data_IF_709790006182
#
_entry.id   IF_709790006182
#
_cell.length_a   1.000
_cell.length_b   1.000
_cell.length_c   1.000
_cell.angle_alpha   90.00
_cell.angle_beta   90.00
_cell.angle_gamma   90.00
#
_symmetry.space_group_name_H-M   'P 1'
#
loop_
_entity.id
_entity.type
_entity.pdbx_description
1 polymer ?
#
# COMPACT_ATOMS: atom_id res chain seq x y z
N UNK A 1 0.00 17.68 4.98
CA UNK A 1 1.12 16.91 5.78
C UNK A 1 0.86 15.98 6.93
N UNK A 2 1.68 15.05 6.53
CA UNK A 2 1.40 13.79 7.35
C UNK A 2 1.87 13.55 8.79
N UNK A 3 0.90 13.89 9.77
CA UNK A 3 1.18 13.93 11.60
C UNK A 3 2.40 13.12 11.71
N UNK A 4 3.50 13.81 12.48
CA UNK A 4 4.50 13.16 13.45
C UNK A 4 4.17 12.07 14.15
N UNK A 5 3.69 10.93 14.49
CA UNK A 5 3.85 9.87 15.33
C UNK A 5 5.09 9.28 16.06
N UNK A 6 6.10 10.14 16.36
CA UNK A 6 7.14 9.57 17.10
C UNK A 6 7.83 10.53 17.61
N UNK A 7 8.47 10.95 18.39
CA UNK A 7 9.26 11.33 19.67
C UNK A 7 10.41 12.24 19.01
N UNK A 8 11.20 13.45 18.85
CA UNK A 8 12.06 13.44 18.21
C UNK A 8 13.29 13.14 18.50
N UNK A 9 13.52 12.14 20.07
CA UNK A 9 14.75 11.29 20.25
C UNK A 9 14.33 10.19 18.94
N UNK A 10 13.56 9.93 18.48
CA UNK A 10 13.87 8.72 17.35
C UNK A 10 14.26 9.25 15.78
N UNK A 11 14.32 10.62 15.58
CA UNK A 11 14.57 11.42 15.01
C UNK A 11 16.24 11.33 14.76
N UNK A 12 16.86 11.83 16.27
CA UNK A 12 18.41 11.78 16.70
C UNK A 12 19.32 10.32 16.30
N UNK A 13 18.28 8.63 16.44
CA UNK A 13 19.19 7.98 16.12
C UNK A 13 19.79 8.22 14.99
N UNK A 14 20.41 6.30 14.15
CA UNK A 14 20.50 5.71 13.11
C UNK A 14 19.59 5.67 12.81
N UNK A 15 19.91 5.86 10.99
CA UNK A 15 18.93 5.20 10.15
C UNK A 15 18.91 3.89 10.08
N UNK A 16 19.34 3.23 9.96
CA UNK A 16 19.55 1.61 10.29
C UNK A 16 19.07 1.09 11.42
N UNK A 17 19.25 1.65 12.81
CA UNK A 17 18.65 1.62 13.90
C UNK A 17 16.80 1.85 13.54
N UNK A 18 16.50 3.47 13.28
CA UNK A 18 15.23 3.28 12.77
C UNK A 18 14.57 2.53 12.11
N UNK A 19 15.41 2.05 10.60
CA UNK A 19 14.77 1.18 10.00
C UNK A 19 14.87 -0.28 10.79
N UNK A 20 15.16 -0.62 11.37
CA UNK A 20 15.16 -1.91 12.39
C UNK A 20 14.41 -2.07 13.35
N UNK A 21 13.87 -0.89 14.09
CA UNK A 21 13.02 -0.98 15.37
C UNK A 21 11.36 -0.87 14.18
N UNK A 22 11.38 -0.17 13.00
CA UNK A 22 10.48 -0.14 11.93
C UNK A 22 9.74 -1.25 11.52
N UNK A 23 11.07 -2.40 10.89
CA UNK A 23 11.10 -3.82 10.10
C UNK A 23 10.05 -4.55 11.16
N UNK A 24 10.97 -4.75 12.63
CA UNK A 24 10.81 -5.51 13.66
C UNK A 24 9.09 -5.33 14.19
N UNK A 25 8.82 -3.77 14.50
CA UNK A 25 7.82 -3.36 14.46
C UNK A 25 6.31 -3.85 13.56
N UNK A 26 6.88 -3.86 12.27
CA UNK A 26 5.74 -4.23 11.11
C UNK A 26 5.81 -5.94 11.28
N UNK A 27 6.53 -6.57 11.51
CA UNK A 27 6.75 -7.90 11.43
C UNK A 27 5.53 -8.42 12.38
N UNK A 28 6.21 -8.00 13.89
CA UNK A 28 5.26 -8.08 14.72
C UNK A 28 3.55 -7.61 14.85
N UNK A 29 3.49 -6.74 14.12
CA UNK A 29 2.04 -6.37 14.02
C UNK A 29 1.34 -6.84 12.65
N UNK A 30 2.18 -7.15 11.79
CA UNK A 30 1.60 -7.93 10.41
C UNK A 30 1.69 -9.62 10.80
N UNK A 31 2.18 -9.91 11.99
CA UNK A 31 1.55 -11.65 12.11
C UNK A 31 1.34 -11.92 12.98
N UNK A 32 0.58 -10.53 14.02
CA UNK A 32 -0.07 -10.93 15.79
C UNK A 32 -1.33 -10.24 14.90
N UNK A 33 -1.42 -9.09 14.60
CA UNK A 33 -2.46 -7.90 15.00
C UNK A 33 -1.91 -6.72 15.82
N UNK A 34 -2.78 -5.50 15.46
CA UNK A 34 -2.68 -4.72 16.58
C UNK A 34 -2.76 -5.21 17.65
N UNK A 35 -3.92 -5.72 18.09
CA UNK A 35 -4.24 -6.02 19.61
C UNK A 35 -3.21 -6.74 20.52
N UNK A 36 -2.44 -7.71 19.61
CA UNK A 36 -2.14 -9.21 20.40
C UNK A 36 -0.56 -9.01 19.67
N UNK A 37 0.23 -7.74 19.15
CA UNK A 37 1.57 -7.33 19.22
C UNK A 37 1.86 -6.18 20.35
N UNK A 38 3.14 -7.02 20.81
CA UNK A 38 3.85 -6.21 22.22
C UNK A 38 4.46 -5.84 22.04
N UNK A 39 4.84 -4.00 22.38
CA UNK A 39 6.21 -3.01 22.71
C UNK A 39 7.01 -3.99 23.07
N UNK A 40 7.09 -4.84 24.26
CA UNK A 40 8.11 -5.60 24.58
C UNK A 40 9.12 -6.35 23.83
N UNK A 41 8.40 -7.15 22.84
CA UNK A 41 8.96 -8.51 21.88
C UNK A 41 9.54 -7.65 20.96
N UNK A 42 8.81 -6.20 20.72
CA UNK A 42 9.34 -5.96 20.09
C UNK A 42 10.78 -5.32 19.79
N UNK A 43 10.77 -4.41 21.08
CA UNK A 43 11.67 -4.10 21.96
C UNK A 43 12.88 -4.93 21.77
N UNK A 44 12.71 -6.44 22.39
CA UNK A 44 13.47 -7.11 23.03
C UNK A 44 14.38 -7.71 21.06
N UNK A 45 13.15 -7.90 19.84
CA UNK A 45 13.91 -8.01 18.80
C UNK A 45 14.50 -6.81 18.03
N UNK A 46 14.25 -6.22 18.12
CA UNK A 46 15.14 -5.20 17.99
C UNK A 46 16.62 -4.81 18.33
N UNK A 47 16.78 -5.56 19.64
CA UNK A 47 17.59 -5.34 20.32
C UNK A 47 17.81 -3.99 21.45
N UNK A 48 17.03 -3.43 21.68
CA UNK A 48 16.82 -2.15 22.40
C UNK A 48 15.95 -2.24 23.66
N UNK A 49 16.50 -1.87 24.93
CA UNK A 49 15.60 -1.98 26.19
C UNK A 49 14.17 -0.89 25.91
N UNK A 50 13.75 -1.32 26.71
CA UNK A 50 11.97 -0.95 26.42
C UNK A 50 12.01 0.45 26.90
N UNK A 51 12.85 0.75 27.98
CA UNK A 51 12.36 2.38 27.94
C UNK A 51 13.11 3.29 27.29
N UNK A 52 13.96 2.92 26.29
CA UNK A 52 13.97 3.43 25.13
C UNK A 52 13.02 3.52 23.88
N UNK A 53 12.32 2.46 23.82
CA UNK A 53 11.21 2.33 23.27
C UNK A 53 10.14 3.69 23.33
N UNK A 54 9.98 3.55 24.75
CA UNK A 54 9.17 4.79 25.22
C UNK A 54 9.67 6.11 25.38
N UNK A 55 10.73 6.51 24.97
CA UNK A 55 11.21 7.75 24.49
C UNK A 55 11.56 7.83 23.29
N UNK A 56 11.21 6.79 22.39
CA UNK A 56 10.74 6.87 21.12
C UNK A 56 9.52 7.38 20.67
N UNK A 57 8.60 6.30 21.25
CA UNK A 57 7.11 6.16 20.73
C UNK A 57 6.52 6.51 22.01
N UNK A 58 5.07 7.22 22.38
CA UNK A 58 4.47 7.73 23.61
C UNK A 58 3.48 6.51 23.77
N UNK A 59 3.31 5.86 22.80
CA UNK A 59 1.79 5.23 22.89
C UNK A 59 2.09 3.47 21.97
N UNK A 60 1.70 2.55 21.79
CA UNK A 60 1.69 1.61 20.79
C UNK A 60 1.20 1.54 19.71
N UNK A 61 0.18 2.90 20.06
CA UNK A 61 -0.43 3.57 18.53
C UNK A 61 0.23 3.83 17.52
N UNK A 62 0.89 4.77 17.95
CA UNK A 62 2.11 5.78 17.44
C UNK A 62 3.57 4.92 16.65
N UNK A 63 3.39 3.78 17.61
CA UNK A 63 4.83 2.77 17.11
C UNK A 63 4.07 2.47 15.41
N UNK A 64 2.94 1.90 15.65
CA UNK A 64 1.98 1.17 14.95
C UNK A 64 2.05 2.03 13.67
N UNK A 65 1.63 3.61 14.02
CA UNK A 65 0.75 4.37 12.64
C UNK A 65 2.54 4.82 12.16
N UNK A 66 3.65 4.79 12.93
CA UNK A 66 4.89 5.26 12.29
C UNK A 66 5.23 4.10 11.61
N UNK A 67 5.24 2.80 11.59
CA UNK A 67 5.58 1.48 10.73
C UNK A 67 4.75 1.69 9.29
N UNK A 68 3.11 1.97 9.62
CA UNK A 68 2.23 1.76 8.13
C UNK A 68 3.09 3.00 7.61
N UNK A 69 3.48 4.94 8.08
CA UNK A 69 3.90 5.51 7.25
C UNK A 69 5.31 5.49 6.54
N UNK A 70 5.82 4.32 7.29
CA UNK A 70 6.91 3.70 6.68
C UNK A 70 6.74 3.40 5.46
N UNK A 71 5.76 2.20 5.68
CA UNK A 71 5.26 1.52 4.20
C UNK A 71 4.87 2.26 3.09
N UNK A 72 3.89 2.71 3.44
CA UNK A 72 3.36 3.88 2.40
C UNK A 72 4.51 4.99 1.50
N UNK A 73 5.23 5.62 2.36
CA UNK A 73 6.27 6.06 1.90
C UNK A 73 7.13 5.50 0.99
N UNK A 74 7.23 3.93 0.87
CA UNK A 74 8.07 3.11 0.21
C UNK A 74 7.06 3.14 -1.07
N UNK A 75 5.39 3.09 -0.77
CA UNK A 75 5.01 2.62 -1.97
C UNK A 75 4.51 4.03 -2.86
N UNK A 76 4.10 5.57 -1.91
CA UNK A 76 4.05 6.54 -2.58
C UNK A 76 5.23 6.86 -3.41
N UNK A 77 6.10 7.05 -3.14
CA UNK A 77 7.77 6.99 -3.95
C UNK A 77 7.38 6.18 -5.49
N UNK A 78 7.05 5.18 -5.29
CA UNK A 78 7.26 4.33 -6.21
C UNK A 78 6.28 4.77 -7.47
N UNK A 79 4.43 5.18 -7.18
CA UNK A 79 3.57 5.97 -7.67
C UNK A 79 3.86 7.15 -7.83
N UNK A 80 4.59 7.91 -7.55
CA UNK A 80 5.01 9.76 -8.06
C UNK A 80 6.20 9.21 -9.06
N UNK A 81 7.05 8.58 -8.90
CA UNK A 81 7.84 8.41 -10.33
C UNK A 81 7.13 7.76 -11.52
N UNK A 82 6.16 7.02 -11.32
CA UNK A 82 5.35 6.62 -12.56
C UNK A 82 4.39 8.01 -12.85
N UNK A 83 3.81 8.02 -11.85
CA UNK A 83 2.65 9.07 -12.25
C UNK A 83 3.56 10.19 -13.03
N UNK A 84 4.72 10.83 -12.53
CA UNK A 84 5.66 12.27 -12.83
C UNK A 84 5.94 11.80 -14.32
N UNK A 85 6.40 10.78 -14.99
CA UNK A 85 6.24 10.20 -16.53
C UNK A 85 5.79 11.10 -17.40
N UNK A 86 6.20 11.03 -18.80
CA UNK A 86 5.46 11.80 -19.72
C UNK A 86 4.85 10.95 -20.23
N UNK A 87 4.82 9.26 -20.05
CA UNK A 87 4.06 8.38 -20.41
C UNK A 87 2.21 8.79 -20.34
N UNK A 88 1.40 7.79 -21.53
CA UNK A 88 0.14 8.00 -21.69
C UNK A 88 -0.43 6.99 -20.75
N UNK A 89 -1.23 7.26 -19.89
CA UNK A 89 -1.83 6.91 -18.90
C UNK A 89 -2.51 5.03 -18.86
N UNK A 90 -2.64 4.58 -19.61
CA UNK A 90 -2.06 3.06 -20.26
C UNK A 90 -1.60 2.57 -19.78
N UNK A 91 -0.06 2.97 -20.21
CA UNK A 91 1.69 3.19 -20.17
C UNK A 91 1.85 3.27 -18.29
N UNK A 92 1.18 3.98 -17.93
CA UNK A 92 1.36 4.51 -16.79
C UNK A 92 0.63 2.84 -15.88
N UNK A 93 -0.27 3.00 -15.89
CA UNK A 93 -1.27 2.17 -15.87
C UNK A 93 -0.63 0.52 -15.43
N UNK A 94 0.19 -0.33 -16.79
CA UNK A 94 1.09 -1.25 -16.47
C UNK A 94 2.44 -1.17 -15.78
N UNK A 95 3.23 0.30 -15.66
CA UNK A 95 4.03 0.04 -14.79
C UNK A 95 3.63 0.14 -13.38
N UNK A 96 2.21 0.73 -12.72
CA UNK A 96 1.97 0.00 -11.81
C UNK A 96 1.93 -1.03 -11.55
N UNK A 97 0.79 -1.70 -12.50
CA UNK A 97 0.18 -3.17 -12.15
C UNK A 97 1.79 -4.00 -11.78
N UNK A 98 3.05 -3.29 -12.79
CA UNK A 98 4.05 -4.58 -12.76
C UNK A 98 4.48 -4.41 -11.39
N UNK A 99 4.75 -3.04 -11.15
CA UNK A 99 5.44 -2.50 -9.85
C UNK A 99 4.76 -2.67 -8.41
N UNK A 100 3.05 -3.75 -8.44
CA UNK A 100 2.42 -3.69 -7.75
C UNK A 100 2.70 -5.92 -7.52
N UNK A 101 3.15 -6.51 -8.86
CA UNK A 101 3.59 -7.54 -8.79
C UNK A 101 4.78 -7.45 -7.68
N UNK A 102 5.55 -6.60 -8.31
CA UNK A 102 6.88 -7.13 -7.68
C UNK A 102 6.91 -6.36 -5.83
N UNK A 103 6.78 -5.30 -6.01
CA UNK A 103 6.30 -5.08 -4.65
C UNK A 103 5.56 -5.75 -3.57
N UNK A 104 4.68 -6.65 -3.40
CA UNK A 104 4.02 -7.02 -3.26
C UNK A 104 4.49 -8.95 -2.27
N UNK A 105 5.40 -8.70 -3.40
CA UNK A 105 6.58 -9.87 -3.13
C UNK A 105 7.34 -9.75 -2.14
N UNK A 106 8.05 -8.58 -2.51
CA UNK A 106 8.91 -7.61 -1.43
C UNK A 106 8.42 -7.26 0.04
N UNK A 107 7.27 -6.30 0.04
CA UNK A 107 7.00 -6.09 0.97
C UNK A 107 5.59 -6.69 1.94
N UNK A 108 5.80 -8.11 1.53
CA UNK A 108 4.68 -8.99 2.04
C UNK A 108 3.81 -8.11 3.55
N UNK A 109 4.93 -7.90 4.29
CA UNK A 109 4.25 -7.64 6.03
C UNK A 109 3.55 -6.33 5.78
N UNK A 110 4.07 -5.31 5.02
CA UNK A 110 3.53 -4.00 4.82
C UNK A 110 1.82 -4.21 3.95
N UNK A 111 2.01 -4.98 3.11
CA UNK A 111 0.32 -5.45 2.81
C UNK A 111 -0.55 -6.12 3.54
N UNK A 112 0.30 -6.67 4.57
CA UNK A 112 -0.55 -7.84 5.46
C UNK A 112 -1.10 -6.79 6.86
N UNK A 113 -0.49 -5.88 7.09
CA UNK A 113 -0.33 -4.91 8.32
C UNK A 113 -1.35 -3.98 7.25
N UNK A 114 -1.38 -3.68 6.19
CA UNK A 114 -2.44 -3.11 5.85
C UNK A 114 -4.16 -3.29 5.20
N UNK A 115 -3.76 -5.03 5.10
CA UNK A 115 -5.33 -5.86 5.46
C UNK A 115 -5.85 -5.69 6.72
N UNK A 116 -4.62 -5.78 7.91
CA UNK A 116 -5.46 -5.73 9.34
C UNK A 116 -5.83 -4.71 9.59
N UNK A 117 -5.30 -3.26 8.31
CA UNK A 117 -6.24 -2.20 9.11
C UNK A 117 -7.48 -1.99 8.24
N UNK A 118 -7.64 -2.78 7.33
CA UNK A 118 -9.13 -2.76 6.87
C UNK A 118 -10.38 -3.23 7.72
N UNK A 119 -10.08 -4.06 8.73
CA UNK A 119 -10.91 -5.25 9.70
C UNK A 119 -10.28 -4.04 10.98
N UNK A 120 -10.81 -2.98 11.21
CA UNK A 120 -10.57 -2.13 12.27
C UNK A 120 -12.38 -1.77 12.31
N UNK A 121 -12.71 -1.84 13.72
CA UNK A 121 -13.69 -1.77 13.98
C UNK A 121 -13.96 -0.30 14.98
N UNK A 122 -13.16 -0.08 15.36
CA UNK A 122 -13.04 1.32 15.84
C UNK A 122 -12.62 2.91 14.63
N UNK A 123 -13.81 3.47 14.81
CA UNK A 123 -14.61 4.39 13.99
C UNK A 123 -13.60 5.46 13.60
N UNK A 124 -13.05 5.92 14.69
CA UNK A 124 -11.88 6.75 14.95
C UNK A 124 -10.85 6.71 14.43
N UNK A 125 -10.17 5.65 15.13
CA UNK A 125 -8.93 5.49 14.72
C UNK A 125 -9.19 4.81 13.03
N UNK A 126 -10.54 4.09 12.20
CA UNK A 126 -10.73 4.02 10.86
C UNK A 126 -10.43 4.92 10.22
N UNK A 127 -11.12 6.57 10.43
CA UNK A 127 -10.98 7.55 10.09
C UNK A 127 -9.48 8.27 10.21
N UNK A 128 -8.87 8.01 11.29
CA UNK A 128 -7.66 8.58 11.47
C UNK A 128 -6.89 7.73 9.94
N UNK A 129 -6.60 6.27 10.33
CA UNK A 129 -5.82 5.66 9.22
C UNK A 129 -6.23 6.15 7.88
N UNK A 130 -7.50 5.89 7.68
CA UNK A 130 -7.62 6.33 6.05
C UNK A 130 -6.99 7.83 5.52
N UNK A 131 -7.53 8.49 6.85
CA UNK A 131 -6.39 10.06 6.33
C UNK A 131 -5.14 9.52 6.08
N UNK A 132 -4.38 9.23 7.09
CA UNK A 132 -2.88 8.89 7.01
C UNK A 132 -2.13 8.03 6.02
N UNK A 133 -3.27 6.83 5.00
CA UNK A 133 -2.84 5.90 4.37
C UNK A 133 -2.85 6.74 2.76
N UNK A 134 -4.43 6.90 2.92
CA UNK A 134 -5.42 7.35 1.31
C UNK A 134 -4.41 9.07 1.07
N UNK A 135 -4.68 9.92 1.75
CA UNK A 135 -4.06 11.02 1.87
C UNK A 135 -3.40 11.70 0.21
N UNK A 136 -2.28 11.17 0.08
CA UNK A 136 -1.72 11.50 -0.96
C UNK A 136 -1.61 10.20 -2.12
N UNK A 137 -1.96 9.27 -2.18
CA UNK A 137 -2.18 8.43 -3.52
C UNK A 137 -3.55 8.61 -3.94
N UNK A 138 -4.77 9.09 -3.41
CA UNK A 138 -5.73 8.91 -3.80
C UNK A 138 -5.67 10.46 -4.34
N UNK A 139 -4.90 11.51 -4.17
CA UNK A 139 -4.60 12.76 -5.17
C UNK A 139 -3.78 12.54 -6.00
N UNK A 140 -2.74 11.47 -6.10
CA UNK A 140 -1.90 11.19 -7.51
C UNK A 140 -2.54 10.74 -8.41
N UNK A 141 -3.49 9.76 -7.83
CA UNK A 141 -4.29 9.00 -9.05
C UNK A 141 -5.59 9.94 -9.78
N UNK A 142 -6.50 10.52 -8.99
CA UNK A 142 -7.27 12.08 -9.30
C UNK A 142 -6.49 12.33 -10.30
N UNK A 143 -5.56 12.90 -9.62
CA UNK A 143 -4.98 14.10 -10.61
C UNK A 143 -3.90 13.68 -12.17
N UNK A 144 -3.63 12.00 -12.39
CA UNK A 144 -3.32 11.72 -13.31
C UNK A 144 -4.58 11.18 -14.09
N UNK A 145 -5.25 10.75 -13.56
CA UNK A 145 -6.38 10.83 -14.57
C UNK A 145 -7.05 11.54 -15.37
N UNK A 146 -7.45 12.99 -14.36
CA UNK A 146 -7.87 14.04 -14.73
C UNK A 146 -7.23 14.31 -15.86
N UNK A 147 -5.60 14.40 -15.87
CA UNK A 147 -4.72 15.33 -16.92
C UNK A 147 -4.86 14.66 -18.09
N UNK A 148 -4.94 12.89 -18.07
CA UNK A 148 -5.27 12.25 -19.28
C UNK A 148 -6.43 12.43 -19.72
N UNK A 149 -7.86 12.83 -18.87
CA UNK A 149 -9.10 13.21 -19.66
C UNK A 149 -9.12 15.05 -20.20
N UNK A 150 -8.01 15.87 -19.26
CA UNK A 150 -7.89 16.78 -20.35
C UNK A 150 -7.31 17.13 -21.50
N UNK A 151 -6.40 16.13 -21.65
CA UNK A 151 -5.62 15.49 -22.77
C UNK A 151 -6.24 14.99 -24.31
N UNK A 152 -7.13 14.23 -23.89
CA UNK A 152 -8.32 13.27 -24.52
C UNK A 152 -7.34 11.78 -24.56
N UNK A 153 -6.53 11.85 -23.61
CA UNK A 153 -5.85 10.26 -23.67
C UNK A 153 -6.86 9.28 -23.57
N UNK A 154 -7.81 9.51 -22.31
CA UNK A 154 -8.43 8.45 -21.98
C UNK A 154 -10.37 9.34 -22.93
N UNK A 155 -11.58 8.45 -22.39
CA UNK A 155 -13.19 8.54 -22.44
C UNK A 155 -13.58 9.49 -21.99
N UNK A 156 -13.83 10.63 -22.57
CA UNK A 156 -14.66 11.82 -21.60
C UNK A 156 -15.20 11.63 -20.87
N UNK A 157 -16.63 10.69 -20.69
CA UNK A 157 -17.56 10.41 -19.53
C UNK A 157 -17.05 9.92 -18.22
N UNK A 158 -15.77 9.58 -17.52
CA UNK A 158 -15.10 9.40 -17.03
C UNK A 158 -15.16 10.28 -15.83
N UNK A 159 -15.45 9.92 -14.35
CA UNK A 159 -15.42 10.58 -13.58
C UNK A 159 -13.91 10.56 -12.60
N UNK A 160 -13.02 11.08 -12.45
CA UNK A 160 -12.00 10.60 -12.54
C UNK A 160 -11.44 10.77 -10.98
N UNK A 161 -12.26 10.44 -9.61
CA UNK A 161 -12.38 9.98 -8.56
C UNK A 161 -12.67 9.04 -8.25
N UNK A 162 -13.84 8.56 -9.03
CA UNK A 162 -14.42 7.55 -8.93
C UNK A 162 -13.32 6.09 -9.62
N UNK A 163 -13.24 6.63 -10.95
CA UNK A 163 -11.83 5.42 -11.74
C UNK A 163 -10.77 5.78 -10.68
N UNK A 164 -9.86 6.43 -10.39
CA UNK A 164 -9.39 6.94 -9.03
C UNK A 164 -9.19 5.31 -8.06
N UNK A 165 -10.58 5.43 -7.49
CA UNK A 165 -10.67 4.30 -6.71
C UNK A 165 -11.10 2.87 -7.20
N UNK A 166 -11.59 2.91 -8.33
CA UNK A 166 -11.49 1.45 -8.74
C UNK A 166 -10.18 0.85 -9.11
N UNK A 167 -9.42 1.89 -9.79
CA UNK A 167 -8.02 1.78 -10.04
C UNK A 167 -6.81 1.12 -8.71
N UNK A 168 -7.56 1.70 -8.07
CA UNK A 168 -6.65 1.35 -6.76
C UNK A 168 -7.36 0.41 -6.19
N UNK A 169 -8.35 0.02 -6.53
CA UNK A 169 -8.53 -1.20 -5.13
C UNK A 169 -8.50 -2.38 -5.95
N UNK A 170 -8.52 -2.38 -7.78
CA UNK A 170 -7.99 -3.70 -8.13
C UNK A 170 -6.25 -3.52 -7.62
N UNK A 171 -5.93 -2.92 -7.90
CA UNK A 171 -4.23 -2.96 -7.57
C UNK A 171 -4.11 -3.45 -5.99
N UNK A 172 -5.04 -2.80 -5.12
CA UNK A 172 -4.86 -3.77 -3.93
C UNK A 172 -5.27 -5.08 -3.86
N UNK A 173 -6.65 -5.61 -4.48
CA UNK A 173 -6.98 -6.96 -4.57
C UNK A 173 -5.66 -7.55 -5.34
N UNK A 174 -5.20 -7.45 -6.37
CA UNK A 174 -4.21 -7.77 -6.99
C UNK A 174 -2.94 -7.96 -5.80
N UNK A 175 -2.61 -7.28 -5.12
CA UNK A 175 -1.35 -7.43 -3.92
C UNK A 175 -1.72 -8.45 -2.43
N UNK A 176 -2.85 -8.26 -2.30
CA UNK A 176 -3.70 -8.77 -0.89
C UNK A 176 -3.66 -10.37 -1.44
N UNK A 177 -4.17 -10.64 -2.92
CA UNK A 177 -3.46 -12.29 -3.63
C UNK A 177 -2.03 -12.62 -3.79
N UNK A 178 -1.48 -11.58 -3.86
CA UNK A 178 -0.04 -12.62 -3.48
C UNK A 178 0.51 -12.33 -1.75
N UNK A 179 -0.55 -12.27 -0.64
CA UNK A 179 0.20 -11.83 0.65
C UNK A 179 -0.86 -12.43 1.42
N UNK A 180 -1.76 -12.03 1.21
CA UNK A 180 -3.13 -12.05 2.72
C UNK A 180 -3.97 -13.95 2.17
N UNK A 181 -4.01 -14.68 2.89
CA UNK A 181 -4.39 -16.29 2.84
C UNK A 181 -5.68 -16.24 2.07
N UNK A 182 -6.95 -15.50 2.27
CA UNK A 182 -8.16 -14.93 2.06
C UNK A 182 -7.87 -15.24 0.34
N UNK A 183 -7.61 -14.01 0.24
CA UNK A 183 -7.06 -13.28 -0.96
C UNK A 183 -6.46 -14.82 -2.16
N UNK A 184 -5.18 -14.96 -1.09
CA UNK A 184 -5.05 -15.90 -2.08
C UNK A 184 -5.70 -17.18 -2.48
N UNK A 185 -6.46 -18.34 -1.53
CA UNK A 185 -7.39 -18.98 -1.71
C UNK A 185 -8.53 -18.66 -2.97
N UNK A 186 -8.88 -16.89 -2.39
CA UNK A 186 -9.63 -16.67 -3.36
C UNK A 186 -9.50 -16.61 -4.84
N UNK A 187 -8.23 -16.00 -4.99
CA UNK A 187 -7.88 -16.41 -6.82
C UNK A 187 -7.43 -17.61 -6.85
N UNK A 188 -6.89 -18.14 -5.81
CA UNK A 188 -7.17 -20.07 -7.02
C UNK A 188 -8.43 -20.50 -7.24
N UNK A 189 -9.49 -20.11 -6.26
CA UNK A 189 -10.56 -20.27 -6.47
C UNK A 189 -11.15 -20.03 -7.82
N UNK A 190 -11.00 -18.52 -8.14
CA UNK A 190 -11.40 -17.88 -9.94
C UNK A 190 -10.77 -18.87 -10.72
N UNK A 191 -9.14 -18.75 -10.77
CA UNK A 191 -8.40 -19.05 -11.30
C UNK A 191 -7.79 -20.90 -11.88
N UNK A 192 -7.97 -21.28 -10.56
CA UNK A 192 -7.46 -22.90 -10.37
C UNK A 192 -6.36 -23.32 -9.77
N UNK A 193 -5.54 -21.91 -10.24
CA UNK A 193 -4.24 -22.36 -9.58
C UNK A 193 -3.73 -20.97 -8.90
N UNK A 194 -2.61 -21.47 -7.90
CA UNK A 194 -2.01 -20.28 -6.90
C UNK A 194 -1.31 -18.99 -7.79
N UNK A 195 -1.54 -18.16 -7.26
CA UNK A 195 -1.39 -16.67 -8.02
C UNK A 195 0.66 -16.82 -8.39
N UNK A 196 1.34 -17.32 -7.30
CA UNK A 196 2.98 -18.02 -7.36
C UNK A 196 2.94 -18.32 -8.22
N UNK A 197 1.96 -19.28 -9.19
CA UNK A 197 2.31 -20.69 -9.72
C UNK A 197 1.79 -20.30 -11.28
N UNK A 198 1.08 -18.97 -11.71
CA UNK A 198 0.44 -18.06 -12.69
C UNK A 198 1.73 -17.41 -13.17
N UNK A 199 1.87 -17.78 -14.37
CA UNK A 199 2.42 -16.47 -15.14
C UNK A 199 2.46 -15.10 -14.73
N UNK A 200 3.05 -14.38 -14.34
CA UNK A 200 3.17 -12.94 -13.93
C UNK A 200 2.78 -12.04 -14.78
N UNK A 201 3.32 -12.46 -15.99
CA UNK A 201 3.05 -11.63 -17.60
C UNK A 201 1.58 -11.82 -18.14
N UNK A 202 1.12 -13.52 -17.84
CA UNK A 202 -0.44 -13.58 -18.13
C UNK A 202 -1.31 -12.36 -17.85
N UNK A 203 -1.01 -12.68 -15.46
CA UNK A 203 -1.66 -11.74 -15.02
C UNK A 203 -1.63 -9.90 -15.52
N UNK A 204 -0.61 -9.68 -15.53
CA UNK A 204 -0.31 -8.25 -15.73
C UNK A 204 -1.28 -8.23 -17.22
N UNK A 205 -0.66 -8.81 -18.17
CA UNK A 205 -1.72 -8.48 -19.41
C UNK A 205 -3.71 -8.55 -19.43
N UNK A 206 -3.50 -9.64 -18.52
CA UNK A 206 -5.45 -9.80 -18.47
C UNK A 206 -5.61 -8.10 -17.77
N UNK A 207 -5.04 -8.04 -16.64
CA UNK A 207 -5.48 -6.72 -15.68
C UNK A 207 -5.81 -5.54 -16.61
N UNK A 208 -4.24 -5.37 -17.03
CA UNK A 208 -4.06 -4.63 -18.47
C UNK A 208 -5.04 -4.09 -19.59
N UNK A 209 -5.51 -5.08 -19.94
CA UNK A 209 -6.77 -5.04 -20.97
C UNK A 209 -8.25 -4.71 -19.99
N UNK A 210 -8.54 -5.39 -19.01
CA UNK A 210 -9.38 -5.14 -18.11
C UNK A 210 -9.50 -3.16 -18.14
N UNK A 211 -8.56 -3.01 -17.98
CA UNK A 211 -8.26 -1.46 -17.33
C UNK A 211 -8.20 -0.68 -18.54
N UNK A 212 -7.45 -0.97 -19.62
CA UNK A 212 -7.56 -0.59 -21.00
C UNK A 212 -9.09 -0.49 -21.62
N UNK A 213 -9.80 -1.57 -21.41
CA UNK A 213 -11.39 -1.67 -21.72
C UNK A 213 -12.19 -0.53 -20.75
N UNK A 214 -11.92 0.24 -19.63
CA UNK A 214 -12.31 0.88 -19.07
C UNK A 214 -12.11 2.43 -19.43
N UNK A 215 -10.81 2.80 -19.82
CA UNK A 215 -10.41 4.17 -20.05
C UNK A 215 -10.29 4.31 -21.30
N UNK A 216 -10.73 3.21 -22.20
CA UNK A 216 -11.17 3.78 -23.64
C UNK A 216 -12.32 2.94 -24.73
N UNK A 217 -12.72 3.90 -25.64
CA UNK A 217 -13.45 3.31 -26.26
C UNK A 217 -13.54 2.51 -27.12
N UNK A 218 -14.23 1.65 -27.28
CA UNK A 218 -13.87 0.20 -28.46
C UNK A 218 -13.95 1.19 -29.81
N UNK A 219 -13.05 1.10 -30.18
CA UNK A 219 -13.33 1.81 -31.84
C UNK A 219 -14.52 0.75 -32.53
N UNK A 220 -15.55 1.45 -32.75
CA UNK A 220 -16.60 0.87 -33.73
C UNK A 220 -15.85 1.12 -35.02
#
# INVERSE_FOLDING_TARGET
>A
MVNKHHKDAFDRISEERRERILEVGTEEFSSKGYENATINVIAKTAGIRIGLMYKYFATKEDLFITCIQRGMRILTQVIEEIMASDDKLLVKAEKLIRATCVHSKRNANYIRLYNEIASEKDSERTQMLVREIESETSGIYTTAIAQALAKGDVRPDLDPRLFAFFLDNLLMSLQFSYTCDYYKERFKFYTGVDVEEMDEERVIGQLLKFVESAFTFEKK
#
